data_IF_300533545955
#
_entry.id   IF_300533545955
#
_cell.length_a   1.000
_cell.length_b   1.000
_cell.length_c   1.000
_cell.angle_alpha   90.00
_cell.angle_beta   90.00
_cell.angle_gamma   90.00
#
_symmetry.space_group_name_H-M   'P 1'
#
loop_
_entity.id
_entity.type
_entity.pdbx_description
1 polymer ?
#
# COMPACT_ATOMS: atom_id res chain seq x y z
N UNK A 1 27.36 2.37 -2.45
CA UNK A 1 26.15 2.53 -2.75
C UNK A 1 25.61 4.32 -2.26
N UNK A 2 24.64 4.56 -2.91
CA UNK A 2 24.40 6.09 -2.52
C UNK A 2 23.08 5.11 -1.14
N UNK A 3 22.57 6.36 -0.07
CA UNK A 3 21.78 6.43 0.65
C UNK A 3 20.34 6.53 0.02
N UNK A 4 19.61 5.97 0.08
CA UNK A 4 18.36 6.11 -0.93
C UNK A 4 17.51 7.90 -0.17
N UNK A 5 16.91 7.99 -1.44
CA UNK A 5 16.67 9.44 -1.10
C UNK A 5 15.40 9.33 -0.61
N UNK A 6 14.43 8.03 -0.55
CA UNK A 6 12.95 8.27 -0.10
C UNK A 6 12.48 7.15 0.75
N UNK A 7 11.82 7.56 2.03
CA UNK A 7 11.24 6.28 3.00
C UNK A 7 9.85 5.80 2.23
N UNK A 8 9.39 4.89 2.09
CA UNK A 8 8.34 4.65 1.33
C UNK A 8 8.00 3.37 2.75
N UNK A 9 6.78 3.23 3.29
CA UNK A 9 6.06 2.62 3.80
C UNK A 9 4.82 1.34 3.34
N UNK A 10 4.98 0.45 3.38
CA UNK A 10 4.19 -0.53 2.70
C UNK A 10 3.26 -1.62 3.88
N UNK A 11 2.23 -0.01 3.93
CA UNK A 11 1.17 -0.71 4.91
C UNK A 11 0.26 -1.80 4.58
N UNK A 12 0.02 -3.02 5.61
CA UNK A 12 -1.01 -4.00 5.02
C UNK A 12 -2.15 -4.35 6.63
N UNK A 13 -3.11 -4.11 6.07
CA UNK A 13 -4.22 -4.19 6.52
C UNK A 13 -4.88 -6.59 7.24
N UNK A 14 -5.41 -6.52 7.96
CA UNK A 14 -5.98 -7.59 7.82
C UNK A 14 -6.11 -8.66 7.01
N UNK A 15 -5.58 -9.85 7.56
CA UNK A 15 -5.14 -11.08 6.40
C UNK A 15 -4.22 -11.00 5.63
N UNK A 16 -3.55 -10.10 5.66
CA UNK A 16 -2.42 -10.22 4.42
C UNK A 16 -1.42 -10.45 5.05
N UNK A 17 -0.98 -10.98 6.40
CA UNK A 17 0.10 -11.66 6.51
C UNK A 17 0.66 -13.07 6.04
N UNK A 18 -0.88 -13.56 5.07
CA UNK A 18 -0.30 -14.93 4.68
C UNK A 18 -0.78 -14.74 3.60
N UNK A 19 -0.59 -14.30 2.49
CA UNK A 19 -0.09 -14.25 1.41
C UNK A 19 0.29 -15.28 0.92
N UNK A 20 0.10 -15.91 -0.63
CA UNK A 20 0.88 -16.65 -0.78
C UNK A 20 0.37 -18.15 -0.09
N UNK A 21 -0.73 -18.10 0.87
CA UNK A 21 -1.26 -18.95 1.19
C UNK A 21 -2.72 -19.32 1.25
N UNK A 22 -3.59 -18.36 1.16
CA UNK A 22 -4.67 -18.37 1.35
C UNK A 22 -5.30 -17.73 0.10
N UNK A 23 -6.22 -18.25 -0.14
CA UNK A 23 -6.90 -18.34 -1.35
C UNK A 23 -5.87 -18.10 -2.59
N UNK A 24 -5.00 -19.08 -3.35
CA UNK A 24 -4.40 -18.29 -3.93
C UNK A 24 -4.53 -18.09 -5.51
N UNK A 25 -6.45 -18.41 -5.62
CA UNK A 25 -6.78 -18.35 -6.77
C UNK A 25 -7.46 -16.61 -7.13
N UNK A 26 -7.11 -16.03 -5.66
CA UNK A 26 -7.84 -14.52 -5.92
C UNK A 26 -6.58 -13.84 -5.60
N UNK A 27 -5.57 -14.79 -4.75
CA UNK A 27 -4.76 -13.51 -4.58
C UNK A 27 -3.16 -14.04 -5.02
N UNK A 28 -2.71 -14.80 -5.47
CA UNK A 28 -2.08 -15.47 -6.46
C UNK A 28 -1.02 -16.35 -5.19
N UNK A 29 -0.12 -17.08 -5.72
CA UNK A 29 0.55 -17.68 -4.72
C UNK A 29 2.23 -16.96 -4.07
N UNK A 30 2.14 -15.93 -4.81
CA UNK A 30 3.46 -14.84 -4.53
C UNK A 30 3.42 -14.45 -3.57
N UNK A 31 4.24 -13.89 -2.44
CA UNK A 31 4.15 -13.64 -1.41
C UNK A 31 4.75 -11.75 -1.54
N UNK A 32 4.41 -10.89 -0.32
CA UNK A 32 4.79 -9.79 -0.25
C UNK A 32 6.46 -9.79 -0.53
N UNK A 33 7.26 -10.72 -0.19
CA UNK A 33 8.69 -10.62 -0.30
C UNK A 33 9.08 -10.73 -1.58
N UNK A 34 8.42 -10.90 -2.46
CA UNK A 34 8.70 -10.36 -4.04
C UNK A 34 8.18 -9.06 -4.10
N UNK A 35 7.93 -8.28 -3.34
CA UNK A 35 7.69 -6.87 -4.27
C UNK A 35 9.09 -6.01 -4.04
N UNK A 36 9.80 -6.13 -3.48
CA UNK A 36 11.24 -5.41 -3.79
C UNK A 36 12.12 -6.06 -5.19
N UNK A 37 12.00 -7.29 -5.37
CA UNK A 37 12.50 -7.59 -6.83
C UNK A 37 11.78 -7.20 -7.93
N UNK A 38 10.68 -7.03 -7.64
CA UNK A 38 9.11 -6.07 -9.19
C UNK A 38 9.39 -4.86 -8.92
N UNK A 39 10.03 -4.38 -7.58
CA UNK A 39 9.68 -2.50 -8.00
C UNK A 39 11.31 -2.87 -9.00
N UNK A 40 12.35 -3.36 -8.53
CA UNK A 40 13.77 -3.51 -9.20
C UNK A 40 13.84 -3.97 -10.79
N UNK A 41 12.75 -4.56 -11.04
CA UNK A 41 12.68 -4.92 -12.37
C UNK A 41 11.87 -3.79 -13.20
N UNK A 42 10.80 -3.59 -12.57
CA UNK A 42 10.00 -2.36 -12.78
C UNK A 42 10.99 -1.43 -13.21
N UNK A 43 11.53 -0.25 -11.88
CA UNK A 43 12.24 0.95 -12.15
C UNK A 43 13.74 1.26 -12.46
N UNK A 44 14.08 -0.13 -12.51
CA UNK A 44 15.98 0.16 -12.76
C UNK A 44 16.65 0.72 -11.45
N UNK A 45 17.51 1.26 -12.36
CA UNK A 45 18.28 1.79 -11.38
C UNK A 45 17.56 3.07 -10.48
N UNK A 46 16.61 3.63 -10.72
CA UNK A 46 15.47 4.56 -9.77
C UNK A 46 15.19 3.67 -8.77
N UNK A 47 15.15 2.38 -8.81
CA UNK A 47 14.65 1.58 -7.54
C UNK A 47 15.62 1.69 -6.19
N UNK A 48 17.29 2.32 -6.24
CA UNK A 48 18.22 2.49 -5.32
C UNK A 48 18.02 3.64 -4.68
N UNK A 49 16.60 4.46 -5.30
CA UNK A 49 16.58 5.66 -4.27
C UNK A 49 15.74 5.57 -3.18
N UNK A 50 14.78 3.96 -3.35
CA UNK A 50 13.52 3.65 -2.77
C UNK A 50 14.37 3.56 -1.51
N UNK A 51 13.95 3.60 0.16
CA UNK A 51 14.32 2.54 1.02
C UNK A 51 12.35 1.84 1.23
N UNK A 52 12.47 0.63 1.18
CA UNK A 52 10.76 0.00 1.58
C UNK A 52 11.08 -0.30 2.98
N UNK A 53 9.95 0.01 3.43
CA UNK A 53 10.17 -0.45 4.72
C UNK A 53 8.23 -1.23 4.78
N UNK A 54 8.12 -2.67 5.83
CA UNK A 54 6.89 -3.04 5.38
C UNK A 54 6.32 -3.04 6.72
N UNK A 55 5.20 -3.24 7.15
CA UNK A 55 4.42 -3.25 7.94
C UNK A 55 3.09 -4.02 8.01
N UNK A 56 2.33 -5.29 8.74
CA UNK A 56 1.00 -5.58 8.81
C UNK A 56 0.43 -5.74 10.00
N UNK A 57 -0.84 -5.67 10.23
CA UNK A 57 -1.53 -5.71 11.26
C UNK A 57 -2.93 -5.66 10.85
N UNK A 58 -3.56 -6.67 11.78
CA UNK A 58 -5.01 -7.14 11.68
C UNK A 58 -5.69 -5.96 12.64
N UNK A 59 -5.38 -5.36 13.00
CA UNK A 59 -6.27 -4.09 13.63
C UNK A 59 -6.32 -2.81 13.71
N UNK A 60 -7.36 -2.06 13.46
CA UNK A 60 -6.98 -0.71 12.73
C UNK A 60 -6.16 0.17 13.63
N UNK A 61 -6.01 -0.14 14.95
CA UNK A 61 -5.36 0.59 15.94
C UNK A 61 -3.98 0.80 16.20
N UNK A 62 -3.70 -0.90 15.23
CA UNK A 62 -2.13 -0.87 15.03
C UNK A 62 -1.51 -0.38 14.00
N UNK A 63 -2.94 -0.13 12.82
CA UNK A 63 -2.40 0.49 11.16
C UNK A 63 -2.60 2.33 11.68
N UNK A 64 -3.27 2.39 12.93
CA UNK A 64 -3.25 4.26 12.84
C UNK A 64 -2.08 4.19 13.74
N UNK A 65 -1.87 3.76 14.37
CA UNK A 65 -0.60 3.88 15.59
C UNK A 65 0.87 4.04 13.77
N UNK A 66 0.94 2.95 13.31
CA UNK A 66 1.84 3.12 12.47
C UNK A 66 1.95 3.98 10.97
N UNK A 67 0.82 4.29 10.50
CA UNK A 67 0.47 5.77 10.36
C UNK A 67 1.11 7.20 10.95
N UNK A 68 0.72 7.00 11.88
CA UNK A 68 1.46 7.88 13.65
C UNK A 68 2.96 7.99 13.13
N UNK A 69 3.57 7.02 13.84
CA UNK A 69 4.84 7.31 13.44
C UNK A 69 5.62 7.30 12.60
N UNK A 70 4.71 6.92 11.44
CA UNK A 70 5.30 7.12 9.82
C UNK A 70 5.25 8.92 9.51
N UNK A 71 4.28 9.39 10.16
CA UNK A 71 4.20 10.81 10.36
C UNK A 71 5.53 11.29 11.19
N UNK A 72 5.26 11.01 11.86
CA UNK A 72 6.54 11.58 13.21
C UNK A 72 7.85 11.11 12.25
N UNK A 73 7.80 10.07 11.73
CA UNK A 73 9.87 10.02 10.79
C UNK A 73 10.11 10.46 10.06
N UNK A 74 8.50 11.40 9.30
CA UNK A 74 8.60 11.66 8.44
C UNK A 74 9.18 11.09 7.06
N UNK A 75 8.14 9.77 7.26
CA UNK A 75 7.94 8.98 5.72
C UNK A 75 7.43 10.05 4.65
N UNK A 76 8.19 9.72 3.58
CA UNK A 76 8.19 10.22 2.09
C UNK A 76 7.04 9.91 1.60
N UNK A 77 6.22 8.67 1.77
CA UNK A 77 5.16 8.00 0.87
C UNK A 77 4.44 6.73 1.77
N UNK A 78 3.26 6.29 1.28
CA UNK A 78 2.25 5.15 1.97
C UNK A 78 1.88 4.58 0.47
N UNK A 79 2.15 3.21 0.21
CA UNK A 79 1.91 2.18 -0.58
C UNK A 79 0.64 1.58 1.07
N UNK A 80 -0.64 1.41 -0.02
CA UNK A 80 -1.66 0.96 1.81
C UNK A 80 -3.06 0.56 1.45
N UNK A 81 -2.67 -1.04 1.54
CA UNK A 81 -3.64 -1.63 1.05
C UNK A 81 -4.12 -2.56 2.84
N UNK A 82 -5.59 -1.78 3.11
CA UNK A 82 -6.10 -1.56 3.68
C UNK A 82 -6.90 -2.98 4.02
N UNK A 83 -7.32 -3.58 3.24
CA UNK A 83 -7.93 -4.96 3.12
C UNK A 83 -9.35 -4.90 3.03
N UNK A 84 -10.06 -5.56 4.19
CA UNK A 84 -11.41 -5.42 4.32
C UNK A 84 -11.28 -3.86 5.11
N UNK A 85 -10.71 -3.07 6.05
CA UNK A 85 -10.87 -1.96 6.64
C UNK A 85 -11.07 -1.12 5.52
N UNK A 86 -10.91 -1.15 4.14
CA UNK A 86 -10.73 -0.34 3.26
C UNK A 86 -12.43 0.67 3.24
N UNK A 87 -13.34 -0.68 3.17
CA UNK A 87 -14.78 -0.86 3.05
C UNK A 87 -15.65 -0.20 4.24
N UNK A 88 -15.10 0.25 5.23
CA UNK A 88 -15.51 -0.08 6.65
C UNK A 88 -15.06 0.76 7.61
N UNK A 89 -13.64 1.19 7.47
CA UNK A 89 -12.77 2.05 8.38
C UNK A 89 -12.56 3.93 8.04
N UNK A 90 -13.75 3.97 9.00
CA UNK A 90 -13.89 5.53 9.00
C UNK A 90 -12.77 6.56 10.01
N UNK A 91 -12.40 5.30 10.64
CA UNK A 91 -10.99 5.76 11.86
C UNK A 91 -9.69 5.84 11.08
N UNK A 92 -9.50 4.89 9.98
CA UNK A 92 -8.23 4.95 9.14
C UNK A 92 -8.32 6.66 7.95
N UNK A 93 -9.68 6.48 7.78
CA UNK A 93 -9.78 7.26 6.84
C UNK A 93 -9.71 8.78 7.32
N UNK A 94 -9.86 9.00 8.96
CA UNK A 94 -9.83 10.21 9.15
C UNK A 94 -8.08 10.46 9.63
N UNK A 95 -7.76 9.44 9.78
CA UNK A 95 -6.15 8.94 10.24
C UNK A 95 -5.50 9.73 8.82
N UNK A 96 -5.82 9.48 7.71
CA UNK A 96 -4.71 9.77 6.41
C UNK A 96 -5.20 11.18 6.08
N UNK A 97 -6.52 11.62 6.91
CA UNK A 97 -6.47 12.75 6.42
C UNK A 97 -6.14 13.81 7.14
N UNK A 98 -5.52 13.70 8.41
CA UNK A 98 -5.04 14.17 9.34
C UNK A 98 -2.96 14.64 8.80
N UNK A 99 -2.30 13.12 9.00
CA UNK A 99 -1.58 12.74 8.62
C UNK A 99 -1.18 13.24 7.24
N UNK A 100 -1.80 13.91 6.80
CA UNK A 100 -1.35 14.47 5.13
C UNK A 100 -0.11 13.56 4.10
N UNK A 101 0.46 12.39 4.49
CA UNK A 101 1.24 11.56 3.97
C UNK A 101 0.83 11.03 2.15
N UNK A 102 1.45 11.56 1.34
CA UNK A 102 1.54 10.92 0.20
C UNK A 102 1.21 9.41 -0.01
N UNK A 103 0.05 8.86 -0.01
CA UNK A 103 -0.65 7.52 -0.13
C UNK A 103 -1.28 6.82 -1.15
N UNK A 104 -0.36 5.75 -1.99
CA UNK A 104 -1.43 5.42 -3.09
C UNK A 104 -2.33 3.97 -2.46
N UNK A 105 -3.77 3.82 -2.62
CA UNK A 105 -4.34 2.70 -2.18
C UNK A 105 -4.15 1.94 -3.51
N UNK A 106 -3.98 0.76 -2.78
CA UNK A 106 -3.82 -0.91 -3.41
C UNK A 106 -4.59 -2.15 -2.51
N UNK A 107 -4.89 -2.45 -3.78
CA UNK A 107 -5.35 -4.26 -4.01
C UNK A 107 -5.14 -4.94 -4.63
N UNK A 108 -4.59 -6.38 -3.95
CA UNK A 108 -4.21 -7.60 -5.14
C UNK A 108 -5.41 -7.94 -6.17
N UNK A 109 -6.73 -8.07 -5.68
CA UNK A 109 -7.48 -8.18 -6.44
C UNK A 109 -8.42 -6.82 -7.52
N UNK A 110 -8.93 -7.12 -8.40
CA UNK A 110 -10.10 -6.10 -8.65
C UNK A 110 -11.23 -6.15 -8.28
N UNK A 111 -11.15 -5.11 -6.88
CA UNK A 111 -12.73 -5.17 -6.38
C UNK A 111 -14.12 -4.73 -6.96
N UNK A 112 -13.69 -4.47 -7.81
CA UNK A 112 -14.96 -3.95 -8.78
C UNK A 112 -15.32 -5.15 -9.53
N UNK A 113 -14.66 -6.12 -9.62
CA UNK A 113 -15.19 -7.67 -10.14
C UNK A 113 -15.73 -8.75 -8.73
N UNK A 114 -15.38 -7.98 -7.76
CA UNK A 114 -16.49 -8.47 -6.25
C UNK A 114 -18.20 -8.57 -6.23
N UNK A 115 -18.17 -9.37 -6.15
CA UNK A 115 -19.97 -9.80 -5.71
C UNK A 115 -20.47 -9.03 -4.70
N UNK A 116 -20.07 -8.56 -3.73
CA UNK A 116 -20.44 -7.53 -2.71
C UNK A 116 -20.61 -6.55 -3.03
N UNK A 117 -21.81 -5.42 -2.88
CA UNK A 117 -21.18 -4.34 -3.19
C UNK A 117 -20.35 -3.66 -1.68
N UNK A 118 -20.45 -4.01 -1.29
CA UNK A 118 -20.01 -2.98 -0.53
C UNK A 118 -18.26 -3.08 -0.23
N UNK A 119 -17.75 -3.80 -0.84
CA UNK A 119 -16.53 -3.97 -1.87
C UNK A 119 -16.05 -3.11 -2.81
N UNK A 120 -17.14 -2.28 -3.33
CA UNK A 120 -17.32 -1.53 -4.52
C UNK A 120 -17.02 0.36 -4.03
N UNK A 121 -16.96 0.43 -2.05
CA UNK A 121 -16.67 1.53 -1.99
C UNK A 121 -15.32 1.77 -0.85
N UNK A 122 -14.44 3.02 -0.98
CA UNK A 122 -13.71 3.18 -0.51
C UNK A 122 -13.30 4.14 0.87
N UNK A 123 -13.46 3.91 1.89
CA UNK A 123 -13.06 4.98 2.81
C UNK A 123 -11.45 5.74 2.85
N UNK A 124 -10.99 5.29 2.57
CA UNK A 124 -9.46 5.74 2.23
C UNK A 124 -9.17 6.48 0.84
N UNK A 125 -9.99 6.06 -0.20
CA UNK A 125 -9.15 6.31 -1.59
C UNK A 125 -9.52 7.76 -1.80
N UNK A 126 -10.44 8.56 -1.17
CA UNK A 126 -10.88 9.99 -1.39
C UNK A 126 -9.21 10.85 -0.34
N UNK A 127 -8.11 10.09 0.08
CA UNK A 127 -7.11 10.59 0.88
C UNK A 127 -6.58 9.95 0.07
N UNK A 128 -6.39 9.42 -0.91
CA UNK A 128 -5.30 9.20 -1.91
C UNK A 128 -4.66 9.76 -2.82
N UNK A 129 -3.44 9.75 -3.38
CA UNK A 129 -3.05 10.19 -4.71
C UNK A 129 -3.95 9.90 -5.61
N UNK A 130 -3.73 8.34 -5.58
CA UNK A 130 -4.34 7.22 -6.76
C UNK A 130 -4.96 5.87 -6.16
N UNK A 131 -5.42 5.10 -7.04
CA UNK A 131 -5.62 3.82 -6.49
C UNK A 131 -5.03 2.92 -7.88
N UNK A 132 -4.81 1.62 -7.52
CA UNK A 132 -4.04 0.24 -8.10
C UNK A 132 -4.79 -0.70 -7.69
N UNK A 133 -5.47 -1.24 -8.32
CA UNK A 133 -6.20 -2.27 -7.68
C UNK A 133 -6.26 -3.34 -8.93
N UNK A 134 -5.70 -5.36 -8.89
CA UNK A 134 -6.12 -5.93 -9.62
C UNK A 134 -5.25 -6.52 -10.57
N UNK A 135 -3.95 -6.14 -10.22
CA UNK A 135 -2.73 -7.01 -10.75
C UNK A 135 -2.06 -7.32 -10.23
N UNK A 136 -2.45 -8.43 -9.03
CA UNK A 136 -1.95 -9.17 -8.13
C UNK A 136 -0.73 -8.44 -7.30
N UNK A 137 0.47 -8.88 -7.20
CA UNK A 137 1.15 -8.63 -6.04
C UNK A 137 2.11 -7.61 -7.18
N UNK A 138 2.07 -7.43 -8.44
CA UNK A 138 2.59 -6.29 -8.97
C UNK A 138 1.88 -5.04 -8.61
N UNK A 139 0.61 -4.83 -8.23
CA UNK A 139 0.52 -3.83 -7.63
C UNK A 139 0.79 -3.22 -7.22
N UNK A 140 1.64 -3.37 -5.99
CA UNK A 140 2.29 -2.57 -5.21
C UNK A 140 3.19 -1.71 -5.97
N UNK A 141 4.04 -2.92 -6.55
CA UNK A 141 5.70 -2.18 -7.15
C UNK A 141 5.03 -1.32 -8.10
N UNK A 142 3.51 -1.07 -8.94
CA UNK A 142 3.36 -0.22 -9.80
C UNK A 142 2.69 0.99 -8.84
N UNK A 143 2.59 0.41 -7.50
CA UNK A 143 2.01 1.67 -6.70
C UNK A 143 3.36 2.81 -6.03
N UNK A 144 4.34 1.97 -6.25
CA UNK A 144 5.42 2.44 -5.67
C UNK A 144 6.45 3.05 -6.79
N UNK A 145 5.83 2.99 -7.98
CA UNK A 145 6.30 3.48 -8.97
C UNK A 145 5.58 5.29 -9.19
N UNK A 146 4.19 5.23 -9.35
CA UNK A 146 3.71 5.53 -9.03
C UNK A 146 3.80 6.42 -7.92
N UNK A 147 3.62 6.90 -6.31
CA UNK A 147 4.13 7.17 -5.71
C UNK A 147 5.70 7.99 -6.23
N UNK A 148 6.31 6.98 -6.12
CA UNK A 148 8.05 8.03 -6.70
C UNK A 148 7.76 9.39 -7.56
N UNK A 149 7.01 8.77 -8.98
CA UNK A 149 6.67 9.44 -10.04
C UNK A 149 5.91 10.82 -9.61
N UNK A 150 5.07 10.95 -8.85
CA UNK A 150 4.20 11.49 -7.81
C UNK A 150 5.18 12.74 -6.94
N UNK A 151 6.16 12.22 -6.29
CA UNK A 151 6.94 12.41 -5.17
C UNK A 151 8.01 13.60 -6.27
N UNK A 152 8.38 12.94 -7.18
CA UNK A 152 9.38 13.81 -7.82
C UNK A 152 9.03 15.04 -8.72
N UNK A 153 7.33 15.12 -9.47
CA UNK A 153 6.97 16.09 -10.11
C UNK A 153 5.95 16.77 -9.47
N UNK A 154 5.91 16.71 -7.65
CA UNK A 154 5.14 17.63 -6.93
C UNK A 154 6.47 18.68 -6.96
#
# INVERSE_FOLDING_TARGET
MSTPRFDFLILNGPNLGHLGKRQPEIYGATGLDAVPGQVQTLMGDAAGDIQLDFFQANSEGALIDRLEQAYEARTDGVVFNAGAYTHTSLALADCLAWVKLPCVEVHISNIWARSEPLRHQSYIGRHAVGVIAGFGIMSYALAVQALYHHINNA
#
